data_IF_337018935910
#
_entry.id   IF_337018935910
#
_cell.length_a   1.000
_cell.length_b   1.000
_cell.length_c   1.000
_cell.angle_alpha   90.00
_cell.angle_beta   90.00
_cell.angle_gamma   90.00
#
_symmetry.space_group_name_H-M   'P 1'
#
loop_
_entity.id
_entity.type
_entity.pdbx_description
1 polymer ?
#
# COMPACT_ATOMS: atom_id res chain seq x y z
N UNK A 1 -3.51 13.17 -10.83
CA UNK A 1 -2.31 12.11 -11.41
C UNK A 1 -0.68 13.10 -11.30
N UNK A 2 -0.84 14.29 -11.46
CA UNK A 2 0.40 15.25 -11.59
C UNK A 2 1.05 15.14 -10.41
N UNK A 3 0.14 15.91 -9.31
CA UNK A 3 0.31 15.64 -8.21
C UNK A 3 0.53 14.95 -6.96
N UNK A 4 0.18 13.75 -7.22
CA UNK A 4 0.45 12.81 -6.84
C UNK A 4 2.46 12.37 -6.99
N UNK A 5 2.26 12.28 -7.94
CA UNK A 5 3.78 12.37 -8.27
C UNK A 5 5.19 13.63 -7.64
N UNK A 6 4.42 14.39 -7.72
CA UNK A 6 5.38 15.75 -6.77
C UNK A 6 5.74 15.16 -5.52
N UNK A 7 5.03 14.83 -4.71
CA UNK A 7 5.39 14.37 -3.31
C UNK A 7 5.83 12.64 -3.15
N UNK A 8 6.21 12.07 -1.64
CA UNK A 8 5.92 11.02 -1.89
C UNK A 8 4.75 10.02 -0.87
N UNK A 9 3.57 10.74 -1.03
CA UNK A 9 2.59 10.00 0.18
C UNK A 9 2.40 8.69 0.43
N UNK A 10 2.51 8.66 1.50
CA UNK A 10 2.39 7.40 1.94
C UNK A 10 0.58 6.76 2.31
N UNK A 11 -0.02 7.79 2.85
CA UNK A 11 -1.39 7.20 3.51
C UNK A 11 -2.40 8.36 2.49
N UNK A 12 -3.41 8.24 2.08
CA UNK A 12 -4.69 9.22 1.60
C UNK A 12 -5.81 8.74 1.97
N UNK A 13 -6.79 9.01 1.57
CA UNK A 13 -8.45 9.03 1.61
C UNK A 13 -9.26 9.86 0.75
N UNK A 14 -9.74 9.77 -0.20
CA UNK A 14 -10.79 10.62 -0.62
C UNK A 14 -12.17 10.22 -0.13
N UNK A 15 -12.65 11.42 0.05
CA UNK A 15 -14.16 11.77 0.57
C UNK A 15 -15.09 12.03 -0.52
N UNK A 16 -15.85 11.22 -0.08
CA UNK A 16 -17.15 10.96 -1.04
C UNK A 16 -18.74 10.99 0.21
N UNK A 17 -20.01 11.05 -0.73
CA UNK A 17 -21.22 11.20 -0.28
C UNK A 17 -22.28 10.03 -1.13
N UNK A 18 -22.95 9.41 -0.60
CA UNK A 18 -23.97 8.33 -1.03
C UNK A 18 -24.03 7.10 -0.64
N UNK A 19 -23.33 6.52 0.49
CA UNK A 19 -24.00 5.93 1.64
C UNK A 19 -23.26 6.56 2.62
N UNK A 20 -22.74 5.39 3.86
CA UNK A 20 -22.00 5.46 4.71
C UNK A 20 -20.90 4.39 5.08
N UNK A 21 -20.02 4.35 4.89
CA UNK A 21 -19.49 3.21 4.64
C UNK A 21 -17.54 3.28 4.24
N UNK A 22 -16.44 2.76 5.22
CA UNK A 22 -15.21 3.17 4.74
C UNK A 22 -15.06 1.79 3.49
N UNK A 23 -14.82 2.00 2.23
CA UNK A 23 -14.40 1.24 1.16
C UNK A 23 -13.11 1.23 1.03
N UNK A 24 -12.41 0.16 0.79
CA UNK A 24 -10.74 -0.27 0.48
C UNK A 24 -10.76 -1.24 -0.19
N UNK A 25 -9.39 -0.92 -1.25
CA UNK A 25 -8.77 -1.65 -2.16
C UNK A 25 -9.08 -2.89 -2.55
N UNK A 26 -9.50 -3.64 -3.46
CA UNK A 26 -9.21 -3.34 -4.98
C UNK A 26 -10.65 -2.80 -5.43
N UNK A 27 -11.03 -1.90 -5.74
CA UNK A 27 -12.05 -1.10 -6.27
C UNK A 27 -12.48 -1.65 -8.11
N UNK A 28 -11.57 -2.51 -8.54
CA UNK A 28 -11.62 -3.49 -9.39
C UNK A 28 -11.31 -5.01 -9.45
N UNK A 29 -11.43 -5.68 -10.40
CA UNK A 29 -10.82 -6.97 -9.82
C UNK A 29 -10.61 -7.98 -11.23
N UNK A 30 -10.02 -8.84 -11.37
CA UNK A 30 -9.45 -9.79 -12.52
C UNK A 30 -9.01 -11.72 -11.81
N UNK A 31 -8.85 -12.14 -12.41
CA UNK A 31 -8.68 -13.50 -12.28
C UNK A 31 -7.18 -13.50 -11.32
N UNK A 32 -6.17 -12.49 -11.37
CA UNK A 32 -4.69 -12.67 -10.55
C UNK A 32 -5.49 -12.21 -9.28
N UNK A 33 -6.37 -10.64 -8.84
CA UNK A 33 -6.47 -10.33 -7.33
C UNK A 33 -8.06 -10.65 -6.97
N UNK A 34 -8.89 -11.36 -7.48
CA UNK A 34 -10.05 -11.99 -6.70
C UNK A 34 -9.27 -13.36 -6.25
N UNK A 35 -9.66 -13.44 -5.09
CA UNK A 35 -9.12 -14.30 -4.22
C UNK A 35 -10.52 -15.48 -4.05
N UNK A 36 -11.35 -14.66 -3.49
CA UNK A 36 -12.61 -15.19 -3.19
C UNK A 36 -13.34 -14.71 -4.46
N UNK A 37 -14.75 -15.24 -4.73
CA UNK A 37 -15.75 -14.12 -4.83
C UNK A 37 -16.83 -13.66 -4.11
N UNK A 38 -16.88 -12.50 -3.59
CA UNK A 38 -17.02 -11.28 -4.87
C UNK A 38 -15.36 -10.87 -4.62
N UNK A 39 -14.10 -10.96 -3.20
CA UNK A 39 -13.68 -9.76 -2.62
C UNK A 39 -12.34 -9.98 -3.99
N UNK A 40 -11.83 -8.67 -4.06
CA UNK A 40 -10.54 -8.53 -4.64
C UNK A 40 -9.61 -7.79 -3.92
N UNK A 41 -8.33 -8.79 -3.89
CA UNK A 41 -7.41 -8.30 -2.58
C UNK A 41 -6.34 -7.66 -2.95
N UNK A 42 -5.62 -6.76 -2.64
CA UNK A 42 -4.67 -5.82 -2.06
C UNK A 42 -3.28 -7.34 -1.19
N UNK A 43 -2.14 -6.96 -1.76
CA UNK A 43 -0.86 -8.03 -1.12
C UNK A 43 -0.97 -7.32 0.58
N UNK A 44 -1.90 -6.26 0.92
CA UNK A 44 -1.82 -5.60 2.60
C UNK A 44 -3.09 -5.31 2.19
N UNK A 45 -3.88 -6.33 2.13
CA UNK A 45 -5.43 -6.60 2.60
C UNK A 45 -5.74 -6.23 3.81
N UNK A 46 -4.79 -7.03 4.70
CA UNK A 46 -4.66 -6.68 6.52
C UNK A 46 -4.67 -5.17 6.77
N UNK A 47 -3.19 -4.90 6.46
CA UNK A 47 -3.39 -3.17 6.38
C UNK A 47 -4.81 -2.39 6.09
N UNK A 48 -4.80 -2.72 4.77
CA UNK A 48 -6.43 -1.77 4.39
C UNK A 48 -7.66 -2.47 5.04
N UNK A 49 -8.12 -3.48 5.36
CA UNK A 49 -8.81 -3.82 6.66
C UNK A 49 -8.19 -3.41 8.00
N UNK A 50 -7.47 -2.87 8.12
CA UNK A 50 -7.24 -2.24 9.40
C UNK A 50 -7.15 -0.74 9.89
N UNK A 51 -7.10 -0.20 7.91
CA UNK A 51 -7.03 1.93 7.93
C UNK A 51 -8.66 1.81 8.24
N UNK A 52 -9.35 0.84 7.03
CA UNK A 52 -10.67 1.21 6.99
C UNK A 52 -11.70 0.72 8.66
N UNK A 53 -11.37 0.24 8.99
CA UNK A 53 -12.02 -0.26 10.60
C UNK A 53 -11.30 0.67 11.81
N UNK A 54 -9.86 1.55 11.30
CA UNK A 54 -10.05 2.53 12.32
C UNK A 54 -10.73 3.80 11.69
N UNK A 55 -11.07 4.10 10.29
CA UNK A 55 -12.35 5.17 10.57
C UNK A 55 -13.40 4.69 10.87
N UNK A 56 -14.18 3.65 10.24
CA UNK A 56 -15.24 3.23 10.65
C UNK A 56 -15.54 3.53 12.05
N UNK A 57 -14.88 2.86 13.16
CA UNK A 57 -15.14 2.55 14.39
C UNK A 57 -14.70 3.73 15.28
N UNK A 58 -14.14 4.74 14.59
CA UNK A 58 -13.98 6.16 15.11
C UNK A 58 -15.04 7.07 14.86
N UNK A 59 -15.78 6.97 13.69
CA UNK A 59 -16.86 7.72 13.36
C UNK A 59 -18.32 7.34 14.06
N UNK A 60 -19.00 8.04 14.72
CA UNK A 60 -20.04 8.13 15.32
C UNK A 60 -21.06 6.94 14.96
N UNK A 61 -21.10 6.78 13.69
CA UNK A 61 -21.97 5.30 13.32
C UNK A 61 -22.02 4.87 12.70
N UNK A 62 -20.60 4.74 11.98
CA UNK A 62 -20.68 4.38 10.34
C UNK A 62 -20.14 2.61 11.10
N UNK A 63 -19.25 2.41 12.03
CA UNK A 63 -19.56 0.84 12.40
C UNK A 63 -20.69 -0.03 13.01
N UNK A 64 -21.77 0.90 13.28
CA UNK A 64 -23.26 0.16 13.30
C UNK A 64 -23.57 -0.58 11.85
N UNK A 65 -22.98 -0.66 10.76
CA UNK A 65 -23.14 -1.02 9.44
C UNK A 65 -24.43 -0.68 9.17
N UNK A 66 -25.15 -0.34 9.16
CA UNK A 66 -26.38 0.55 8.91
C UNK A 66 -26.23 1.48 7.47
N UNK A 67 -25.94 1.69 6.79
CA UNK A 67 -25.60 2.60 5.60
C UNK A 67 -26.48 3.86 5.37
N UNK A 68 -27.76 3.70 4.85
CA UNK A 68 -28.73 4.33 4.52
C UNK A 68 -30.15 3.89 4.69
N UNK A 69 -31.42 4.41 5.14
CA UNK A 69 -32.68 3.96 5.11
C UNK A 69 -32.93 3.17 4.09
N UNK A 70 -32.71 2.52 2.97
CA UNK A 70 -32.77 1.32 1.96
C UNK A 70 -31.59 1.03 1.55
N UNK A 71 -30.65 1.11 1.80
CA UNK A 71 -29.06 0.63 1.58
C UNK A 71 -28.40 -0.51 1.85
N UNK A 72 -27.29 -0.64 1.02
CA UNK A 72 -26.79 -2.15 1.62
C UNK A 72 -26.36 -1.98 3.04
N UNK A 73 -25.74 -3.20 3.35
CA UNK A 73 -25.03 -3.03 4.95
C UNK A 73 -23.77 -3.67 4.72
N UNK A 74 -22.94 -3.06 5.34
CA UNK A 74 -21.63 -3.45 5.98
C UNK A 74 -21.06 -3.49 6.74
N UNK A 75 -21.22 -4.70 7.39
CA UNK A 75 -20.83 -4.88 8.53
C UNK A 75 -19.11 -4.44 8.67
N UNK A 76 -19.35 -3.80 10.45
CA UNK A 76 -18.71 -3.37 11.01
C UNK A 76 -18.28 -1.50 10.70
N UNK A 77 -18.82 -1.38 9.41
CA UNK A 77 -19.33 -0.19 8.37
C UNK A 77 -18.07 0.10 7.64
N UNK A 78 -17.11 -1.28 7.04
CA UNK A 78 -16.41 -1.45 5.79
C UNK A 78 -17.08 -1.91 4.78
N UNK A 79 -16.07 -2.60 4.04
CA UNK A 79 -16.13 -2.82 2.49
C UNK A 79 -15.05 -3.33 1.39
N UNK A 80 -14.72 -4.27 1.20
CA UNK A 80 -13.68 -4.24 -0.07
C UNK A 80 -14.67 -3.81 -1.39
N UNK A 81 -13.96 -2.63 -2.03
CA UNK A 81 -15.10 -2.03 -3.25
C UNK A 81 -14.89 -2.87 -4.00
N UNK A 82 -14.47 -3.60 -4.90
CA UNK A 82 -15.01 -5.04 -5.46
C UNK A 82 -16.10 -5.46 -5.08
N UNK A 83 -16.66 -5.82 -3.95
CA UNK A 83 -17.40 -6.70 -3.05
C UNK A 83 -18.64 -5.99 -2.83
N UNK A 84 -18.37 -4.34 -2.94
CA UNK A 84 -19.62 -3.78 -3.04
C UNK A 84 -19.71 -3.68 -4.43
N UNK A 85 -19.41 -2.99 -5.03
CA UNK A 85 -19.57 -3.03 -6.94
C UNK A 85 -18.50 -2.75 -7.70
N UNK A 86 -17.91 -3.22 -8.64
CA UNK A 86 -17.07 -3.31 -9.83
C UNK A 86 -16.50 -1.82 -10.34
N UNK A 87 -15.74 -1.05 -9.75
CA UNK A 87 -15.27 -0.14 -10.25
C UNK A 87 -13.93 -0.20 -11.16
N UNK A 88 -14.39 0.40 -12.28
CA UNK A 88 -13.15 0.63 -13.23
C UNK A 88 -12.52 2.12 -13.14
N UNK A 89 -11.47 2.37 -12.78
CA UNK A 89 -10.43 3.29 -12.96
C UNK A 89 -10.31 4.16 -12.20
N UNK A 90 -11.06 3.99 -10.90
CA UNK A 90 -11.14 4.64 -9.67
C UNK A 90 -9.55 5.20 -9.55
N UNK A 91 -9.41 6.13 -8.35
CA UNK A 91 -8.20 7.36 -7.79
C UNK A 91 -7.69 6.35 -7.06
N UNK A 92 -8.40 5.54 -6.28
CA UNK A 92 -8.13 4.40 -4.80
C UNK A 92 -7.03 3.45 -5.54
N UNK A 93 -7.61 3.03 -6.24
CA UNK A 93 -6.58 1.86 -6.89
C UNK A 93 -5.47 2.52 -7.69
N UNK A 94 -5.75 3.61 -8.57
CA UNK A 94 -4.29 4.14 -9.19
C UNK A 94 -3.01 4.49 -7.89
N UNK A 95 -3.79 4.98 -6.81
CA UNK A 95 -2.79 5.30 -5.73
C UNK A 95 -2.09 3.97 -5.24
N UNK A 96 -2.60 2.92 -5.08
CA UNK A 96 -2.03 1.88 -4.44
C UNK A 96 -0.75 1.39 -5.42
N UNK A 97 -1.50 1.22 -6.92
CA UNK A 97 -0.55 0.45 -7.83
C UNK A 97 0.62 1.81 -8.27
N UNK A 98 0.01 2.69 -8.69
CA UNK A 98 1.53 3.53 -9.35
C UNK A 98 1.77 4.79 -8.67
N UNK A 99 1.30 4.74 -7.38
CA UNK A 99 1.22 6.02 -6.60
C UNK A 99 2.12 6.03 -5.24
N UNK A 100 2.23 4.38 -4.72
CA UNK A 100 3.07 4.18 -3.43
C UNK A 100 2.00 4.26 -2.91
N UNK A 101 1.13 5.02 -2.42
CA UNK A 101 0.19 5.66 -1.65
C UNK A 101 -1.09 4.82 -1.29
N UNK A 102 -1.58 4.62 0.21
CA UNK A 102 -2.45 3.58 0.49
C UNK A 102 -3.59 4.40 0.76
N UNK A 103 -4.64 4.52 -0.28
CA UNK A 103 -5.81 5.31 -0.24
C UNK A 103 -6.84 4.54 -0.06
N UNK A 104 -8.14 4.73 1.28
CA UNK A 104 -9.46 4.12 0.72
C UNK A 104 -10.25 5.23 0.52
N UNK A 105 -11.29 4.67 -0.11
CA UNK A 105 -13.15 5.84 -0.02
C UNK A 105 -13.60 5.97 1.21
N UNK A 106 -14.20 7.18 1.33
CA UNK A 106 -14.64 7.69 2.66
C UNK A 106 -16.35 7.47 2.23
N UNK A 107 -16.85 6.97 2.09
CA UNK A 107 -18.83 7.42 2.65
C UNK A 107 -19.22 8.45 3.26
N UNK A 108 -19.18 9.26 3.98
CA UNK A 108 -19.57 10.21 4.77
C UNK A 108 -20.99 10.21 4.54
N UNK A 109 -21.97 10.21 4.08
CA UNK A 109 -23.48 10.81 4.52
C UNK A 109 -24.32 10.09 2.62
N UNK A 110 -25.96 9.64 3.39
CA UNK A 110 -26.32 9.30 2.72
C UNK A 110 -26.62 10.30 1.44
N UNK A 111 -27.18 12.03 2.28
CA UNK A 111 -27.33 12.85 1.19
C UNK A 111 -26.12 13.17 1.12
N UNK A 112 -25.97 13.25 -0.46
CA UNK A 112 -24.39 13.72 -1.29
C UNK A 112 -24.56 15.35 -1.14
N UNK A 113 -25.34 16.15 -0.72
CA UNK A 113 -25.32 17.44 -0.72
C UNK A 113 -26.60 17.27 0.44
N UNK A 114 -26.36 17.54 1.69
CA UNK A 114 -26.57 17.51 3.11
C UNK A 114 -26.94 19.03 3.03
N UNK A 115 -28.50 20.03 3.64
CA UNK A 115 -28.40 21.56 3.98
C UNK A 115 -27.48 21.59 4.72
N UNK A 116 -27.35 22.99 4.89
CA UNK A 116 -25.67 23.71 5.79
C UNK A 116 -26.24 23.08 7.17
N UNK A 117 -27.66 23.37 7.93
CA UNK A 117 -27.76 23.18 9.29
C UNK A 117 -27.17 21.60 10.06
N UNK A 118 -26.85 20.81 9.02
CA UNK A 118 -25.70 19.16 9.00
C UNK A 118 -24.85 19.54 9.30
N UNK A 119 -24.15 20.61 8.71
CA UNK A 119 -22.40 20.32 8.76
C UNK A 119 -21.82 20.40 9.53
N UNK A 120 -22.73 20.78 10.79
CA UNK A 120 -21.48 20.64 12.34
C UNK A 120 -21.84 19.54 12.90
N UNK A 121 -22.71 18.34 12.56
CA UNK A 121 -23.28 17.47 12.85
C UNK A 121 -22.23 16.50 12.05
N UNK A 122 -21.89 16.30 10.74
CA UNK A 122 -20.95 15.77 10.05
C UNK A 122 -19.43 16.08 10.48
N UNK A 123 -19.36 17.02 11.03
CA UNK A 123 -17.86 17.57 11.45
C UNK A 123 -17.70 16.85 13.07
N UNK A 124 -19.15 16.55 13.90
CA UNK A 124 -18.46 16.60 15.12
C UNK A 124 -18.65 14.65 14.80
N UNK A 125 -19.39 13.70 13.72
CA UNK A 125 -19.04 12.41 13.60
C UNK A 125 -17.92 12.16 13.31
N UNK A 126 -17.35 12.72 12.10
CA UNK A 126 -16.26 12.50 11.28
C UNK A 126 -15.07 13.14 12.26
N UNK A 127 -14.87 13.79 13.22
CA UNK A 127 -13.49 14.42 14.30
C UNK A 127 -12.80 13.69 14.23
N UNK A 128 -13.40 12.24 15.17
CA UNK A 128 -12.59 11.52 15.76
C UNK A 128 -11.62 10.67 15.00
N UNK A 129 -12.66 10.16 13.89
CA UNK A 129 -12.22 9.50 12.81
C UNK A 129 -11.01 10.05 11.94
N UNK A 130 -11.61 11.00 11.37
CA UNK A 130 -10.33 11.83 10.42
C UNK A 130 -8.99 11.72 11.42
N UNK A 131 -8.73 12.31 12.58
CA UNK A 131 -8.06 12.53 13.37
C UNK A 131 -6.57 11.28 14.02
N UNK A 132 -7.77 9.95 14.40
CA UNK A 132 -7.10 8.54 14.16
C UNK A 132 -6.40 7.73 12.93
N UNK A 133 -7.50 8.26 11.64
CA UNK A 133 -6.94 8.03 10.72
C UNK A 133 -5.55 8.53 9.95
N UNK A 134 -5.64 9.51 10.19
CA UNK A 134 -4.13 10.40 9.88
C UNK A 134 -2.95 10.01 10.89
N UNK A 135 -3.15 9.76 12.03
CA UNK A 135 -2.67 8.86 12.70
C UNK A 135 -1.75 7.68 12.89
N UNK A 136 -2.22 6.71 11.40
CA UNK A 136 -2.15 5.38 10.77
C UNK A 136 -1.19 5.91 9.42
N UNK A 137 -0.67 6.89 9.49
CA UNK A 137 0.68 7.21 8.22
C UNK A 137 1.91 6.96 9.27
N UNK A 138 1.61 6.71 10.09
CA UNK A 138 2.70 6.15 11.01
C UNK A 138 3.29 4.35 11.67
N UNK A 139 2.05 3.94 10.79
CA UNK A 139 2.36 2.44 10.99
C UNK A 139 3.64 1.80 10.24
N UNK A 140 3.96 0.56 10.69
CA UNK A 140 5.19 0.05 9.81
C UNK A 140 6.44 0.58 9.93
N UNK A 141 7.17 0.63 8.95
CA UNK A 141 8.49 0.72 8.84
C UNK A 141 9.31 1.74 8.01
N UNK A 142 10.50 2.92 8.47
CA UNK A 142 10.16 3.82 6.89
C UNK A 142 11.74 4.13 7.81
N UNK A 143 12.61 4.39 6.50
CA UNK A 143 14.18 4.67 6.59
C UNK A 143 14.44 5.41 4.98
N UNK A 144 15.92 5.26 5.08
CA UNK A 144 16.49 5.00 3.60
C UNK A 144 17.46 4.31 3.36
N UNK A 145 17.63 4.38 1.69
CA UNK A 145 19.11 3.03 1.47
C UNK A 145 20.18 4.29 0.94
N UNK A 146 20.87 4.08 1.49
CA UNK A 146 22.70 4.84 1.22
C UNK A 146 23.41 4.00 1.04
N UNK A 147 24.33 4.58 0.06
CA UNK A 147 25.57 3.92 -0.19
C UNK A 147 26.34 3.90 0.83
N UNK A 148 27.38 3.18 0.55
CA UNK A 148 28.95 3.21 1.84
C UNK A 148 29.25 4.70 2.10
N UNK A 149 28.97 5.94 1.63
CA UNK A 149 29.43 7.08 1.98
C UNK A 149 28.20 8.07 2.43
N UNK A 150 27.27 7.10 2.71
CA UNK A 150 26.40 7.80 3.15
C UNK A 150 25.44 8.38 1.94
N UNK A 151 25.37 8.37 1.01
CA UNK A 151 25.14 9.22 0.59
C UNK A 151 23.59 8.44 -0.85
N UNK A 152 22.39 9.14 -0.67
CA UNK A 152 20.87 8.39 -0.64
C UNK A 152 21.02 7.56 -2.00
N UNK A 153 20.16 6.61 -2.34
CA UNK A 153 20.23 5.93 -3.16
C UNK A 153 18.71 6.22 -3.64
N UNK A 154 18.60 6.89 -4.79
CA UNK A 154 17.11 6.96 -5.53
C UNK A 154 16.29 5.60 -6.22
N UNK A 155 14.98 5.52 -6.20
CA UNK A 155 15.32 4.46 -7.33
C UNK A 155 15.01 3.14 -6.58
N UNK A 156 15.69 2.50 -5.51
CA UNK A 156 16.04 1.28 -4.72
C UNK A 156 14.73 0.78 -4.41
N UNK A 157 14.14 -0.55 -4.75
CA UNK A 157 13.04 -1.17 -4.57
C UNK A 157 13.78 -1.32 -3.09
N UNK A 158 12.06 -1.04 -2.19
CA UNK A 158 12.29 -1.56 -0.66
C UNK A 158 10.77 -2.38 -0.89
N UNK A 159 10.46 -3.55 -0.48
CA UNK A 159 9.44 -4.52 -0.22
C UNK A 159 9.53 -4.98 0.63
N UNK A 160 8.72 -6.17 1.25
CA UNK A 160 8.13 -6.92 2.48
C UNK A 160 8.42 -7.89 1.42
N UNK A 161 8.68 -9.60 1.72
CA UNK A 161 9.35 -10.39 1.23
C UNK A 161 7.87 -11.21 1.05
N UNK A 162 7.49 -11.25 0.10
CA UNK A 162 5.88 -12.25 0.00
C UNK A 162 4.60 -11.11 -0.44
N UNK A 163 5.21 -9.78 -0.46
CA UNK A 163 4.60 -8.37 -1.17
C UNK A 163 4.94 -7.76 -1.98
N UNK A 164 5.12 -8.66 -2.96
CA UNK A 164 5.88 -8.02 -4.27
C UNK A 164 4.73 -7.25 -5.17
N UNK A 165 5.12 -6.24 -5.27
CA UNK A 165 4.08 -4.87 -5.51
C UNK A 165 4.08 -5.39 -7.18
N UNK A 166 2.53 -5.02 -8.20
CA UNK A 166 2.74 -5.52 -9.65
C UNK A 166 3.85 -3.51 -10.16
N UNK A 167 3.47 -3.03 -9.53
CA UNK A 167 4.78 -1.94 -10.03
C UNK A 167 5.17 -2.02 -8.63
N UNK A 168 6.54 -2.43 -8.24
CA UNK A 168 7.69 -2.09 -7.31
C UNK A 168 7.92 -0.83 -6.53
N UNK A 169 7.56 -0.94 -5.43
CA UNK A 169 7.66 0.05 -4.26
C UNK A 169 9.19 0.81 -5.07
N UNK A 170 9.73 1.75 -4.79
CA UNK A 170 10.77 2.57 -5.08
C UNK A 170 11.15 3.51 -4.11
N UNK A 171 12.26 4.17 -3.86
CA UNK A 171 12.58 5.27 -2.79
C UNK A 171 12.84 6.31 -3.58
N UNK A 172 11.97 7.49 -2.47
CA UNK A 172 12.21 9.00 -3.16
C UNK A 172 13.87 9.43 -3.54
N UNK A 173 13.19 10.83 -4.30
CA UNK A 173 15.12 11.26 -4.20
C UNK A 173 15.92 11.11 -3.22
N UNK A 174 15.50 11.32 -2.10
CA UNK A 174 16.32 11.46 -1.19
C UNK A 174 16.84 9.81 -0.45
N UNK A 175 16.54 9.01 -1.12
CA UNK A 175 16.31 7.75 -0.92
C UNK A 175 15.31 7.06 0.46
N UNK A 176 14.10 7.90 0.60
CA UNK A 176 13.42 7.21 1.80
C UNK A 176 12.72 6.21 0.91
N UNK A 177 11.96 5.39 1.46
CA UNK A 177 10.74 4.62 1.91
C UNK A 177 10.16 4.70 3.12
N UNK A 178 8.66 4.23 2.83
CA UNK A 178 7.48 4.09 3.49
C UNK A 178 7.00 2.64 3.16
N UNK A 179 6.74 2.41 4.47
CA UNK A 179 6.46 0.47 4.15
C UNK A 179 5.16 0.65 5.69
N UNK A 180 3.82 1.21 5.38
CA UNK A 180 2.64 0.63 6.05
C UNK A 180 2.88 -0.89 6.77
N UNK A 181 2.86 -1.06 7.74
CA UNK A 181 2.76 -2.70 8.14
C UNK A 181 1.84 -2.80 9.48
N UNK A 182 0.93 -3.61 9.77
CA UNK A 182 0.71 -3.81 11.21
C UNK A 182 2.15 -4.51 12.16
N UNK A 183 1.74 -4.38 13.59
CA UNK A 183 2.61 -5.26 14.22
C UNK A 183 2.77 -6.42 13.73
N UNK A 184 3.86 -7.18 13.71
CA UNK A 184 4.87 -8.40 13.53
C UNK A 184 5.99 -8.10 12.84
N UNK A 185 6.07 -9.50 12.74
CA UNK A 185 7.67 -9.82 12.55
C UNK A 185 7.99 -10.10 10.40
N UNK A 186 8.31 -9.29 9.83
CA UNK A 186 8.75 -9.23 8.54
C UNK A 186 9.97 -9.37 8.28
N UNK A 187 10.09 -9.49 6.86
CA UNK A 187 11.69 -9.55 6.51
C UNK A 187 11.96 -8.60 5.32
N UNK A 188 12.40 -7.40 5.13
CA UNK A 188 12.91 -6.33 4.65
C UNK A 188 13.26 -7.37 3.23
N UNK A 189 13.12 -6.41 2.24
CA UNK A 189 14.08 -7.14 1.02
C UNK A 189 14.30 -5.73 0.33
N UNK A 190 15.84 -5.39 0.15
CA UNK A 190 16.28 -4.00 -0.39
C UNK A 190 17.25 -4.45 -1.58
N UNK A 191 16.53 -3.47 -2.78
CA UNK A 191 17.32 -4.28 -4.26
C UNK A 191 17.48 -2.97 -4.87
N UNK A 192 19.09 -2.68 -5.20
CA UNK A 192 19.30 -1.75 -6.21
C UNK A 192 19.16 -2.27 -7.31
N UNK A 193 19.15 -2.06 -8.95
CA UNK A 193 19.17 -2.36 -9.89
C UNK A 193 20.70 -2.57 -10.21
N UNK A 194 20.89 -4.13 -10.24
CA UNK A 194 21.93 -4.76 -10.94
C UNK A 194 23.18 -4.83 -9.90
N UNK A 195 22.73 -4.58 -8.14
CA UNK A 195 22.90 -4.99 -6.98
C UNK A 195 22.51 -6.48 -6.45
N UNK A 196 23.08 -6.81 -5.81
CA UNK A 196 23.04 -7.93 -4.90
C UNK A 196 22.13 -7.25 -4.02
N UNK A 197 20.58 -8.01 -3.41
CA UNK A 197 19.52 -7.74 -2.44
C UNK A 197 19.91 -7.59 -1.40
N UNK A 198 19.31 -6.94 -0.33
CA UNK A 198 19.73 -6.81 1.49
C UNK A 198 19.09 -6.96 1.86
N UNK A 199 18.76 -8.34 2.56
CA UNK A 199 17.62 -9.03 3.55
C UNK A 199 17.74 -8.39 4.76
N UNK A 200 16.40 -7.72 5.71
CA UNK A 200 16.27 -7.23 6.88
C UNK A 200 15.00 -7.93 7.71
N UNK A 201 15.46 -8.89 8.96
CA UNK A 201 14.58 -9.22 9.88
C UNK A 201 14.11 -8.14 10.80
N UNK A 202 12.76 -7.68 10.47
CA UNK A 202 12.35 -6.41 11.48
C UNK A 202 11.10 -7.22 12.41
N UNK A 203 11.50 -6.43 13.68
CA UNK A 203 9.82 -6.68 14.23
C UNK A 203 8.86 -5.30 14.78
N UNK A 204 8.27 -5.15 14.19
CA UNK A 204 7.07 -3.96 13.93
C UNK A 204 6.68 -3.85 15.13
N UNK A 205 6.34 -3.11 15.99
CA UNK A 205 6.30 -3.09 17.52
C UNK A 205 4.33 -2.50 17.44
N UNK A 206 4.06 -3.15 19.02
CA UNK A 206 2.49 -2.38 18.44
C UNK A 206 2.39 -1.08 18.88
N UNK A 207 1.58 -0.41 18.25
CA UNK A 207 1.20 1.18 18.50
C UNK A 207 2.31 2.06 18.08
N UNK A 208 2.07 3.40 17.86
CA UNK A 208 2.46 4.79 17.44
C UNK A 208 2.89 5.81 18.21
N UNK A 209 2.89 5.04 19.49
CA UNK A 209 3.14 6.36 21.12
C UNK A 209 3.97 7.41 20.59
N UNK A 210 5.17 7.69 19.85
CA UNK A 210 5.62 9.17 18.93
C UNK A 210 5.23 9.33 17.97
N UNK A 211 4.19 9.04 17.38
CA UNK A 211 3.62 9.43 15.70
C UNK A 211 5.09 9.40 14.72
N UNK A 212 5.35 8.23 14.97
CA UNK A 212 6.62 7.76 13.96
C UNK A 212 6.43 6.41 13.62
N UNK A 213 6.71 5.64 12.21
CA UNK A 213 7.05 4.38 12.00
C UNK A 213 8.63 3.83 12.63
N UNK A 214 8.64 2.73 13.05
CA UNK A 214 10.15 2.28 13.09
C UNK A 214 10.97 2.67 11.67
N UNK A 215 11.98 3.05 12.19
CA UNK A 215 13.39 3.53 11.52
C UNK A 215 14.43 2.25 10.95
N UNK A 216 14.56 2.29 10.16
CA UNK A 216 15.72 0.91 9.30
C UNK A 216 16.50 1.29 8.70
N UNK A 217 17.43 2.03 8.55
CA UNK A 217 18.40 2.37 7.12
C UNK A 217 18.99 1.17 6.40
N UNK A 218 18.81 0.91 5.26
CA UNK A 218 20.27 -0.25 4.26
C UNK A 218 20.86 0.62 3.76
N UNK A 219 22.29 -0.02 3.97
CA UNK A 219 23.56 0.23 3.57
C UNK A 219 24.15 -0.46 2.79
N UNK A 220 24.31 0.26 1.41
CA UNK A 220 24.87 -0.82 0.40
C UNK A 220 26.35 -0.27 0.25
N UNK A 221 27.44 -1.40 -0.15
CA UNK A 221 28.36 -1.68 0.08
C UNK A 221 28.97 -1.60 -1.30
N UNK A 222 28.49 -1.31 -2.22
CA UNK A 222 28.73 -1.07 -3.74
C UNK A 222 27.81 -0.88 -4.71
N UNK A 223 27.52 -0.42 -5.47
CA UNK A 223 26.14 0.29 -6.70
C UNK A 223 26.54 0.26 -7.62
N UNK A 224 26.42 -0.63 -8.81
CA UNK A 224 26.67 -0.56 -10.52
C UNK A 224 26.25 1.37 -10.65
N UNK A 225 26.77 1.46 -11.93
CA UNK A 225 26.67 3.04 -11.95
C UNK A 225 25.18 2.76 -12.14
N UNK A 226 24.43 4.29 -11.84
CA UNK A 226 23.29 4.45 -11.71
C UNK A 226 22.08 3.71 -13.42
N UNK A 227 21.64 3.10 -13.08
CA UNK A 227 20.44 2.90 -14.45
C UNK A 227 19.25 3.70 -13.96
N UNK A 228 18.48 4.42 -14.91
CA UNK A 228 17.38 5.20 -14.59
C UNK A 228 16.09 3.98 -14.66
N UNK A 229 15.60 3.88 -13.70
CA UNK A 229 14.89 2.80 -13.59
C UNK A 229 13.92 3.49 -14.07
N UNK A 230 12.84 2.79 -14.88
CA UNK A 230 12.11 3.18 -15.42
C UNK A 230 10.38 2.92 -14.60
N UNK A 231 10.00 4.36 -14.63
CA UNK A 231 8.16 3.83 -14.01
C UNK A 231 7.48 2.74 -14.53
N UNK A 232 6.91 1.90 -14.30
CA UNK A 232 5.45 0.96 -14.56
C UNK A 232 5.07 1.59 -15.76
N UNK A 233 4.85 1.21 -16.98
CA UNK A 233 3.29 1.84 -17.93
C UNK A 233 1.84 1.53 -17.27
N UNK A 234 1.00 2.74 -18.04
CA UNK A 234 -0.04 3.56 -17.35
C UNK A 234 -0.77 2.46 -18.21
N UNK A 235 -0.70 1.13 -18.01
CA UNK A 235 -1.79 -0.16 -18.94
C UNK A 235 -2.26 -1.10 -17.65
N UNK A 236 -2.70 -1.73 -18.02
CA UNK A 236 -3.14 -2.44 -17.08
C UNK A 236 -1.97 -3.41 -16.25
N UNK A 237 -1.59 -3.61 -15.44
CA UNK A 237 -0.71 -4.50 -15.11
C UNK A 237 -0.81 -5.61 -14.61
N UNK A 238 -1.77 -5.90 -13.54
CA UNK A 238 -2.90 -7.38 -13.38
C UNK A 238 -3.35 -7.21 -14.60
N UNK A 239 -2.43 -8.63 -15.48
CA UNK A 239 -3.47 -9.18 -16.83
C UNK A 239 -2.96 -10.54 -16.23
N UNK A 240 -4.13 -11.24 -17.65
CA UNK A 240 -3.87 -12.65 -16.89
C UNK A 240 -2.14 -13.54 -16.98
N UNK A 241 -1.54 -12.78 -17.86
CA UNK A 241 0.01 -12.89 -18.14
C UNK A 241 0.79 -12.46 -16.48
N UNK A 242 0.16 -12.36 -15.47
CA UNK A 242 0.99 -12.01 -14.65
C UNK A 242 2.16 -12.96 -13.68
N UNK A 243 0.98 -13.57 -13.57
CA UNK A 243 1.40 -15.46 -12.99
C UNK A 243 3.05 -15.94 -13.91
N UNK A 244 2.90 -15.96 -15.08
CA UNK A 244 4.41 -16.18 -16.18
C UNK A 244 5.35 -15.23 -16.12
N UNK A 245 4.89 -14.17 -15.75
CA UNK A 245 6.19 -13.14 -15.33
C UNK A 245 6.51 -13.01 -14.05
N UNK A 246 6.06 -13.33 -12.91
CA UNK A 246 6.14 -13.56 -11.75
C UNK A 246 7.04 -14.92 -11.69
N UNK A 247 7.03 -15.80 -12.25
CA UNK A 247 7.39 -17.27 -11.99
C UNK A 247 8.62 -17.76 -13.11
N UNK A 248 8.95 -16.62 -14.40
CA UNK A 248 10.12 -16.43 -14.80
C UNK A 248 11.13 -15.66 -14.16
N UNK A 249 10.63 -14.28 -13.33
CA UNK A 249 11.80 -14.06 -12.25
C UNK A 249 12.45 -14.79 -11.19
N UNK A 250 11.66 -15.57 -10.82
CA UNK A 250 11.79 -16.68 -9.72
C UNK A 250 13.03 -17.59 -10.48
N UNK A 251 12.56 -17.99 -11.31
CA UNK A 251 13.18 -19.06 -12.49
C UNK A 251 14.51 -18.41 -12.83
N UNK A 252 15.03 -17.03 -13.24
CA UNK A 252 16.11 -16.50 -13.43
C UNK A 252 17.17 -16.44 -12.30
N UNK A 253 16.91 -16.25 -10.97
CA UNK A 253 17.33 -16.29 -9.89
C UNK A 253 17.69 -17.71 -9.49
N UNK A 254 16.87 -19.06 -9.58
CA UNK A 254 17.80 -19.83 -9.68
C UNK A 254 18.71 -20.20 -10.50
N UNK A 255 18.70 -19.86 -11.82
CA UNK A 255 19.56 -19.96 -12.72
C UNK A 255 21.11 -19.11 -12.23
N UNK A 256 20.82 -17.92 -11.71
CA UNK A 256 21.59 -17.30 -11.71
C UNK A 256 22.63 -18.09 -10.46
N UNK A 257 22.08 -18.34 -9.21
CA UNK A 257 22.28 -19.34 -8.11
C UNK A 257 23.27 -20.44 -8.53
N UNK A 258 22.68 -21.43 -9.63
CA UNK A 258 23.07 -22.62 -9.92
C UNK A 258 24.44 -22.23 -10.32
N UNK A 259 24.68 -21.31 -11.34
CA UNK A 259 26.11 -21.12 -12.05
C UNK A 259 27.32 -20.77 -11.34
N UNK A 260 27.02 -19.86 -10.20
CA UNK A 260 27.94 -19.77 -9.66
C UNK A 260 28.31 -21.06 -8.26
N UNK A 261 27.80 -21.82 -8.45
CA UNK A 261 28.06 -23.31 -7.67
C UNK A 261 28.74 -24.22 -8.50
N UNK A 262 28.94 -24.06 -9.54
CA UNK A 262 29.32 -25.00 -10.62
C UNK A 262 30.56 -24.52 -10.51
N UNK A 263 31.74 -23.24 -10.42
CA UNK A 263 32.26 -22.62 -10.59
C UNK A 263 33.60 -22.88 -9.12
N UNK A 264 33.30 -23.33 -8.01
CA UNK A 264 33.96 -23.67 -6.92
C UNK A 264 34.45 -24.87 -6.70
N UNK A 265 34.08 -26.21 -7.77
CA UNK A 265 34.63 -27.26 -7.52
C UNK A 265 35.88 -27.74 -8.31
N UNK A 266 36.72 -26.83 -9.45
CA UNK A 266 37.46 -27.31 -10.26
C UNK A 266 38.45 -26.38 -10.07
N UNK A 267 39.45 -26.25 -8.56
CA UNK A 267 40.77 -25.65 -9.05
C UNK A 267 41.03 -26.17 -7.50
#
# INVERSE_FOLDING_TARGET
MDWIKKETFVLSANLHGGSLVASYPFDNGNSVTLTSYPFSKTLDDDVFVHLANTYARNHASMSKGTSCDYADEFPEGITNGYAWYQLEGGMQDYNYIWGQCFEITLELSCCKYPPKDKLSSFWHDNKAALIEYIKQVHLGVKGRVLDKNGQPIPDAIVEVTGRRHVCPYKTNRDGEYYLLLLPGVYTLNATVPGSMSLLQKIDVPNGTENFSAQKYDFVFSSVPTRTKSSSCPRKPLYSPEYHENTSTTLKSMNYLVLINLSYVVLR
#
